data_IF_502936061119
#
_entry.id   IF_502936061119
#
_cell.length_a   1.000
_cell.length_b   1.000
_cell.length_c   1.000
_cell.angle_alpha   90.00
_cell.angle_beta   90.00
_cell.angle_gamma   90.00
#
_symmetry.space_group_name_H-M   'P 1'
#
loop_
_entity.id
_entity.type
_entity.pdbx_description
1 polymer ?
#
# COMPACT_ATOMS: atom_id res chain seq x y z
N UNK A 1 21.23 6.67 -1.61
CA UNK A 1 20.31 7.66 -1.74
C UNK A 1 19.29 7.19 -3.00
N UNK A 2 18.33 7.78 -2.44
CA UNK A 2 16.44 7.89 -3.50
C UNK A 2 16.81 9.02 -4.57
N UNK A 3 16.81 8.29 -5.64
CA UNK A 3 17.05 8.83 -7.01
C UNK A 3 15.19 9.61 -7.58
N UNK A 4 14.61 10.06 -7.00
CA UNK A 4 13.59 10.74 -7.79
C UNK A 4 13.59 11.25 -9.00
N UNK A 5 12.69 10.80 -9.77
CA UNK A 5 12.22 10.97 -11.36
C UNK A 5 10.93 11.17 -11.74
N UNK A 6 11.00 11.87 -12.58
CA UNK A 6 9.64 11.86 -13.16
C UNK A 6 9.89 10.96 -14.90
N UNK A 7 8.36 9.88 -14.82
CA UNK A 7 8.88 9.22 -15.54
C UNK A 7 7.22 9.70 -16.72
N UNK A 8 7.18 9.39 -17.78
CA UNK A 8 6.36 9.67 -19.03
C UNK A 8 5.15 8.70 -19.19
N UNK A 9 4.47 8.31 -18.29
CA UNK A 9 3.80 7.16 -18.94
C UNK A 9 1.90 7.35 -19.59
N UNK A 10 1.63 6.98 -20.44
CA UNK A 10 0.94 7.01 -21.38
C UNK A 10 0.29 8.50 -21.79
N UNK A 11 0.95 9.17 -21.37
CA UNK A 11 0.84 10.89 -21.46
C UNK A 11 0.57 11.92 -20.15
N UNK A 12 1.10 10.77 -18.72
CA UNK A 12 1.25 11.43 -17.83
C UNK A 12 2.45 11.51 -17.00
N UNK A 13 2.98 12.48 -16.68
CA UNK A 13 3.74 12.60 -15.56
C UNK A 13 3.67 11.95 -14.33
N UNK A 14 4.40 10.95 -13.80
CA UNK A 14 4.74 10.39 -12.70
C UNK A 14 5.64 10.41 -11.75
N UNK A 15 5.85 10.73 -10.77
CA UNK A 15 6.80 11.24 -9.54
C UNK A 15 7.26 9.90 -9.13
N UNK A 16 8.39 9.22 -9.58
CA UNK A 16 9.07 7.92 -9.09
C UNK A 16 10.38 8.30 -8.20
N UNK A 17 10.11 7.47 -7.36
CA UNK A 17 11.59 7.11 -6.39
C UNK A 17 12.24 5.62 -6.61
N UNK A 18 13.63 5.51 -6.97
CA UNK A 18 14.06 4.22 -6.83
C UNK A 18 15.27 3.84 -5.27
N UNK A 19 15.06 3.18 -4.81
CA UNK A 19 16.33 2.87 -3.99
C UNK A 19 17.18 1.78 -4.33
N UNK A 20 17.92 1.49 -5.48
CA UNK A 20 18.34 0.37 -5.70
C UNK A 20 18.82 -0.98 -4.63
N UNK A 21 18.55 -1.76 -5.31
CA UNK A 21 19.19 -3.01 -4.42
C UNK A 21 20.68 -3.49 -4.86
N UNK A 22 20.85 -4.49 -3.58
CA UNK A 22 22.79 -4.45 -3.87
C UNK A 22 22.84 -5.66 -4.89
N UNK A 23 21.44 -6.40 -5.23
CA UNK A 23 21.35 -7.69 -6.21
C UNK A 23 20.34 -7.65 -6.85
N UNK A 24 21.03 -8.23 -7.68
CA UNK A 24 20.09 -8.28 -9.05
C UNK A 24 18.75 -9.10 -8.66
N UNK A 25 17.44 -8.25 -8.95
CA UNK A 25 16.14 -8.83 -8.63
C UNK A 25 14.77 -8.39 -9.24
N UNK A 26 13.72 -8.82 -9.18
CA UNK A 26 12.62 -7.97 -8.90
C UNK A 26 12.93 -6.82 -8.03
N UNK A 27 12.58 -5.69 -8.55
CA UNK A 27 12.06 -4.82 -7.62
C UNK A 27 10.71 -5.10 -6.39
N UNK A 28 10.64 -4.25 -5.28
CA UNK A 28 9.39 -4.49 -4.55
C UNK A 28 8.70 -3.41 -5.24
N UNK A 29 7.55 -2.93 -5.81
CA UNK A 29 6.62 -2.03 -6.52
C UNK A 29 5.86 -1.97 -4.82
N UNK A 30 5.68 -0.63 -4.20
CA UNK A 30 5.19 0.25 -3.08
C UNK A 30 3.94 0.93 -3.83
N UNK A 31 2.41 0.25 -3.74
CA UNK A 31 1.51 1.10 -3.43
C UNK A 31 0.84 1.60 -2.27
N UNK A 32 1.19 2.40 -2.63
CA UNK A 32 0.73 3.19 -1.19
C UNK A 32 -0.92 3.99 -0.70
N UNK A 33 -1.49 4.19 0.87
CA UNK A 33 -2.65 4.49 1.13
C UNK A 33 -3.04 5.52 0.57
N UNK A 34 -4.65 5.90 0.39
CA UNK A 34 -4.93 6.63 -0.31
C UNK A 34 -4.62 8.11 0.57
N UNK A 35 -4.44 9.35 -0.41
CA UNK A 35 -3.64 10.70 -0.58
C UNK A 35 -2.29 11.12 0.36
N UNK A 36 -1.56 9.58 0.53
CA UNK A 36 -0.22 9.68 0.84
C UNK A 36 0.36 9.57 -0.11
N UNK A 37 1.65 10.46 -0.39
CA UNK A 37 2.60 10.15 -1.60
C UNK A 37 3.54 9.37 -0.84
N UNK A 38 4.34 9.00 -2.42
CA UNK A 38 5.46 7.85 -1.90
C UNK A 38 7.04 8.13 -1.06
N UNK A 39 6.99 9.48 -0.12
CA UNK A 39 7.59 10.13 0.64
C UNK A 39 6.93 9.13 2.40
N UNK A 40 5.78 9.22 2.36
CA UNK A 40 5.23 8.00 3.77
C UNK A 40 6.00 7.11 3.70
N UNK A 41 6.27 6.04 3.14
CA UNK A 41 6.69 4.92 3.69
C UNK A 41 8.52 4.82 3.16
N UNK A 42 9.16 5.92 3.65
CA UNK A 42 10.61 6.15 3.68
C UNK A 42 10.72 5.38 5.00
N UNK A 43 10.56 5.78 6.19
CA UNK A 43 10.54 4.73 6.87
C UNK A 43 10.88 3.30 7.06
N UNK A 44 9.41 2.39 6.48
CA UNK A 44 9.85 1.75 5.94
C UNK A 44 10.49 0.65 4.84
N UNK A 45 11.31 1.86 3.93
CA UNK A 45 11.84 1.13 3.04
C UNK A 45 13.56 1.78 3.97
N UNK A 46 13.53 2.13 4.58
CA UNK A 46 14.83 1.97 5.54
C UNK A 46 14.58 0.71 5.87
N UNK A 47 14.04 -0.06 6.83
CA UNK A 47 14.18 -1.09 7.35
C UNK A 47 14.00 -2.41 6.09
N UNK A 48 13.70 -2.12 4.77
CA UNK A 48 13.50 -3.27 3.81
C UNK A 48 14.98 -3.49 3.72
N UNK A 49 15.64 -4.81 3.81
CA UNK A 49 16.99 -5.38 3.39
C UNK A 49 17.54 -4.66 2.40
N UNK A 50 18.95 -3.83 2.29
CA UNK A 50 19.21 -3.49 1.17
C UNK A 50 19.63 -4.01 0.04
N UNK A 51 19.09 -5.73 -0.08
CA UNK A 51 19.76 -6.46 -0.95
C UNK A 51 18.46 -6.00 -2.47
N UNK A 52 17.24 -5.69 -1.84
CA UNK A 52 16.51 -5.59 -2.46
C UNK A 52 15.90 -4.50 -3.14
N UNK A 53 15.67 -4.14 -4.52
CA UNK A 53 15.16 -2.78 -4.95
C UNK A 53 14.04 -1.91 -4.26
N UNK A 54 13.84 -1.36 -4.36
CA UNK A 54 12.51 -0.66 -4.10
C UNK A 54 11.95 0.64 -5.09
N UNK A 55 10.98 0.56 -5.75
CA UNK A 55 10.33 1.10 -6.56
C UNK A 55 8.80 1.81 -5.60
N UNK A 56 9.01 3.08 -5.89
CA UNK A 56 8.05 4.16 -4.87
C UNK A 56 7.64 4.86 -6.04
N UNK A 57 6.11 4.85 -6.37
CA UNK A 57 5.82 6.37 -7.04
C UNK A 57 3.86 6.85 -6.38
N UNK A 58 3.89 7.90 -6.76
CA UNK A 58 2.79 8.52 -6.74
C UNK A 58 1.43 8.26 -7.68
N UNK A 59 0.46 7.70 -7.33
CA UNK A 59 -0.60 7.74 -8.24
C UNK A 59 -0.62 9.04 -8.81
N UNK A 60 -1.50 9.12 -10.20
CA UNK A 60 -1.84 10.21 -10.92
C UNK A 60 -3.03 11.21 -9.52
N UNK A 61 -2.75 12.51 -9.46
CA UNK A 61 -3.44 13.05 -8.56
C UNK A 61 -2.64 13.22 -7.13
N UNK A 62 -2.03 12.72 -6.58
CA UNK A 62 -1.38 12.68 -4.86
C UNK A 62 -0.09 12.72 -5.49
N UNK A 63 0.54 13.26 -4.65
CA UNK A 63 1.98 14.02 -4.25
C UNK A 63 2.10 14.90 -5.39
N UNK A 64 3.59 14.40 -5.85
CA UNK A 64 4.24 14.82 -6.87
C UNK A 64 3.70 14.64 -8.41
N UNK A 65 2.74 13.52 -8.68
CA UNK A 65 2.28 13.12 -9.91
C UNK A 65 0.64 14.44 -10.22
N UNK A 66 0.44 15.19 -11.14
CA UNK A 66 0.01 15.90 -11.48
C UNK A 66 -1.43 14.80 -11.96
N UNK A 67 -2.42 15.86 -11.64
CA UNK A 67 -4.09 15.27 -11.87
C UNK A 67 -4.26 14.58 -13.15
N UNK A 68 -4.85 13.21 -12.74
CA UNK A 68 -5.24 12.67 -14.69
C UNK A 68 -6.32 13.50 -15.04
N UNK A 69 -6.64 13.56 -16.29
CA UNK A 69 -7.51 13.89 -17.33
C UNK A 69 -8.82 13.30 -16.93
N UNK A 70 -9.09 12.26 -17.12
CA UNK A 70 -9.77 10.96 -16.56
C UNK A 70 -9.95 10.31 -15.55
N UNK A 71 -11.22 10.29 -14.86
CA UNK A 71 -10.84 9.41 -13.71
C UNK A 71 -10.60 7.72 -14.08
N UNK A 72 -10.40 7.11 -12.89
CA UNK A 72 -9.48 5.81 -13.44
C UNK A 72 -10.29 5.29 -11.50
N UNK A 73 -10.22 3.67 -12.56
CA UNK A 73 -10.38 2.59 -11.26
C UNK A 73 -9.15 2.14 -11.10
N UNK A 74 -9.23 0.58 -9.70
CA UNK A 74 -8.16 -0.19 -9.51
C UNK A 74 -7.33 -1.00 -11.25
N UNK A 75 -8.88 -1.15 -11.85
CA UNK A 75 -7.82 -2.03 -13.33
C UNK A 75 -7.36 -1.22 -14.18
N UNK A 76 -8.07 0.08 -14.21
CA UNK A 76 -6.99 1.09 -15.07
C UNK A 76 -5.73 1.65 -14.61
N UNK A 77 -5.96 1.86 -13.28
CA UNK A 77 -4.43 1.93 -12.80
C UNK A 77 -3.77 0.98 -12.36
N UNK A 78 -3.87 -0.54 -12.19
CA UNK A 78 -3.11 -1.68 -12.84
C UNK A 78 -2.08 -1.73 -13.80
N UNK A 79 -3.22 -1.49 -15.27
CA UNK A 79 -2.83 -1.81 -16.28
C UNK A 79 -1.83 -0.55 -16.31
N UNK A 80 -1.96 0.88 -16.25
CA UNK A 80 -1.18 2.36 -15.62
C UNK A 80 0.18 1.59 -15.08
N UNK A 81 0.39 1.22 -14.17
CA UNK A 81 1.16 0.59 -13.44
C UNK A 81 2.01 -0.67 -14.67
N UNK A 82 1.24 -1.08 -15.00
CA UNK A 82 2.32 -2.50 -15.38
C UNK A 82 2.55 -1.24 -16.74
N UNK A 83 2.45 -0.45 -17.17
CA UNK A 83 3.15 0.56 -18.55
C UNK A 83 4.45 1.06 -17.67
N UNK A 84 4.01 1.47 -16.28
CA UNK A 84 5.09 2.21 -15.48
C UNK A 84 6.41 1.27 -15.73
N UNK A 85 6.05 0.58 -14.92
CA UNK A 85 6.82 -1.32 -14.89
C UNK A 85 7.91 -1.09 -16.29
N UNK A 86 7.06 -0.75 -17.36
CA UNK A 86 7.70 -1.15 -18.80
C UNK A 86 8.86 -0.14 -19.15
N UNK A 87 8.26 0.97 -19.01
CA UNK A 87 8.94 2.32 -19.10
C UNK A 87 10.46 2.71 -18.01
N UNK A 88 10.26 1.74 -17.16
CA UNK A 88 11.11 1.34 -16.11
C UNK A 88 12.33 0.15 -16.24
N UNK A 89 11.90 -0.72 -17.33
CA UNK A 89 12.25 -1.69 -17.85
C UNK A 89 12.53 -3.17 -16.94
N UNK A 90 11.62 -3.20 -16.48
CA UNK A 90 11.23 -4.21 -15.37
C UNK A 90 10.09 -5.27 -15.54
N UNK A 91 10.94 -6.26 -16.13
CA UNK A 91 9.95 -7.30 -16.81
C UNK A 91 9.13 -8.16 -15.68
N UNK A 92 9.72 -8.14 -14.08
CA UNK A 92 8.60 -8.61 -13.46
C UNK A 92 8.98 -7.53 -11.93
N UNK A 93 8.14 -8.17 -10.89
CA UNK A 93 8.41 -7.50 -9.89
C UNK A 93 7.17 -8.04 -8.12
N UNK A 94 7.98 -7.44 -7.86
CA UNK A 94 7.18 -8.16 -6.08
C UNK A 94 6.32 -6.47 -5.63
N UNK A 95 4.82 -6.86 -5.03
CA UNK A 95 4.23 -5.99 -4.90
C UNK A 95 3.81 -5.97 -3.21
N UNK A 96 3.73 -4.73 -2.71
CA UNK A 96 3.29 -4.42 -1.54
C UNK A 96 2.49 -3.40 -1.94
N UNK A 97 0.97 -3.45 -1.34
CA UNK A 97 0.16 -2.54 -0.64
C UNK A 97 -0.67 -2.10 0.67
N UNK A 98 -0.52 -1.07 0.74
CA UNK A 98 -1.07 -0.71 2.37
C UNK A 98 -2.54 0.30 1.78
N UNK A 99 -3.26 -0.40 2.41
CA UNK A 99 -4.78 0.06 2.55
C UNK A 99 -5.56 0.18 1.64
N UNK A 100 -5.65 1.31 0.78
CA UNK A 100 -6.23 1.53 -0.40
C UNK A 100 -5.00 0.73 -1.43
N UNK A 101 -4.01 0.96 -1.17
CA UNK A 101 -2.81 0.60 -2.13
C UNK A 101 -2.67 -0.63 -2.13
N UNK A 102 -3.29 -1.43 -1.02
CA UNK A 102 -3.51 -2.85 -1.10
C UNK A 102 -4.71 -3.87 -2.20
N UNK A 103 -5.62 -2.52 -2.56
CA UNK A 103 -6.58 -3.17 -3.32
C UNK A 103 -5.87 -2.84 -4.81
N UNK A 104 -4.92 -2.28 -5.24
CA UNK A 104 -4.57 -2.09 -6.46
C UNK A 104 -3.27 -2.80 -6.24
N UNK A 105 -2.40 -3.28 -5.60
CA UNK A 105 -1.52 -4.46 -5.45
C UNK A 105 -2.08 -6.16 -5.55
N UNK A 106 -3.80 -5.73 -5.29
CA UNK A 106 -4.11 -7.23 -5.31
C UNK A 106 -4.50 -7.58 -6.99
N UNK A 107 -4.89 -5.95 -7.69
CA UNK A 107 -5.13 -5.86 -9.26
C UNK A 107 -4.24 -5.69 -9.77
N UNK A 108 -2.83 -5.62 -9.17
CA UNK A 108 -1.85 -5.71 -10.07
C UNK A 108 -1.41 -7.07 -10.13
N UNK A 109 -1.89 -7.94 -9.11
CA UNK A 109 -1.19 -9.41 -8.80
C UNK A 109 -1.84 -9.96 -10.29
N UNK A 110 -3.48 -10.00 -9.69
CA UNK A 110 -4.40 -10.74 -10.76
C UNK A 110 -4.22 -10.19 -12.00
N UNK A 111 -4.19 -9.21 -12.57
CA UNK A 111 -4.02 -8.58 -13.94
C UNK A 111 -2.52 -8.92 -14.65
N UNK A 112 -1.51 -9.07 -14.00
CA UNK A 112 -0.17 -9.42 -14.40
C UNK A 112 0.55 -10.48 -13.59
N UNK A 113 0.08 -11.95 -13.65
CA UNK A 113 0.11 -12.54 -12.90
C UNK A 113 2.06 -13.68 -13.22
N UNK A 114 2.10 -13.50 -14.56
CA UNK A 114 3.20 -13.97 -14.20
C UNK A 114 3.98 -13.06 -14.56
N UNK A 115 4.30 -11.59 -14.00
CA UNK A 115 4.93 -10.64 -14.13
C UNK A 115 5.23 -10.37 -12.48
N UNK A 116 4.21 -10.39 -11.41
CA UNK A 116 4.12 -10.04 -10.55
C UNK A 116 4.24 -11.86 -9.23
N UNK A 117 5.66 -11.84 -8.84
CA UNK A 117 6.13 -12.97 -8.03
C UNK A 117 5.77 -12.88 -7.20
N UNK A 118 5.51 -11.88 -6.03
CA UNK A 118 5.27 -12.26 -4.99
C UNK A 118 4.53 -10.86 -4.17
N UNK A 119 3.24 -10.91 -3.45
CA UNK A 119 1.99 -10.37 -2.90
C UNK A 119 2.26 -9.93 -1.15
N UNK A 120 2.54 -8.64 -0.94
CA UNK A 120 2.50 -8.22 0.32
C UNK A 120 1.05 -7.31 0.44
N UNK A 121 0.23 -7.58 1.64
CA UNK A 121 -1.01 -7.04 1.91
C UNK A 121 -0.97 -6.60 3.24
N UNK A 122 -0.72 -5.18 3.35
CA UNK A 122 -0.97 -4.63 4.57
C UNK A 122 -1.71 -3.53 5.33
N UNK A 123 -2.71 -3.74 6.29
CA UNK A 123 -3.74 -3.72 6.56
C UNK A 123 -4.96 -3.07 5.82
N UNK A 124 -5.05 -4.19 4.65
CA UNK A 124 -6.24 -4.04 3.73
C UNK A 124 -7.09 -4.97 3.79
N UNK A 125 -7.73 -4.44 2.36
CA UNK A 125 -9.04 -5.76 2.56
C UNK A 125 -9.74 -5.91 1.33
N UNK A 126 -10.63 -6.58 1.05
CA UNK A 126 -10.95 -7.25 -0.31
C UNK A 126 -11.88 -5.81 -0.99
N UNK A 127 -11.93 -4.50 -0.68
CA UNK A 127 -13.03 -3.30 -1.29
C UNK A 127 -14.27 -3.37 -0.80
N UNK A 128 -14.98 -3.26 -2.09
CA UNK A 128 -16.49 -3.03 -1.34
C UNK A 128 -17.01 -4.06 -0.84
N UNK A 129 -16.77 -5.04 -0.53
CA UNK A 129 -17.68 -6.28 -0.29
C UNK A 129 -16.89 -6.55 0.86
N UNK A 130 -15.83 -5.90 1.77
CA UNK A 130 -15.18 -5.82 3.28
C UNK A 130 -16.25 -6.35 3.79
N UNK A 131 -15.91 -6.45 5.32
CA UNK A 131 -16.35 -6.57 6.53
C UNK A 131 -15.97 -4.91 6.97
N UNK A 132 -17.06 -3.69 7.05
CA UNK A 132 -17.08 -2.73 7.88
C UNK A 132 -16.33 -2.24 8.69
N UNK A 133 -15.44 -1.34 8.61
CA UNK A 133 -15.30 0.00 9.72
C UNK A 133 -16.47 -0.06 10.85
N UNK A 134 -16.14 0.47 12.07
CA UNK A 134 -17.13 1.15 12.34
C UNK A 134 -17.43 3.11 11.42
N UNK A 135 -18.72 3.10 11.29
CA UNK A 135 -19.31 4.30 10.56
C UNK A 135 -18.94 5.19 11.45
N UNK A 136 -18.53 5.45 12.49
CA UNK A 136 -17.71 6.92 13.01
C UNK A 136 -16.11 7.26 12.56
N UNK A 137 -15.48 5.83 12.38
CA UNK A 137 -13.86 5.72 11.71
C UNK A 137 -13.90 6.40 10.29
N UNK A 138 -15.11 5.60 9.42
CA UNK A 138 -15.49 5.61 8.03
C UNK A 138 -15.37 7.09 7.71
N UNK A 139 -16.51 7.61 8.66
CA UNK A 139 -16.92 9.38 8.45
C UNK A 139 -15.57 10.23 8.44
N UNK A 140 -14.65 9.82 9.26
CA UNK A 140 -13.22 10.47 9.23
C UNK A 140 -12.47 10.38 8.19
N UNK A 141 -12.88 9.38 7.58
CA UNK A 141 -12.12 9.00 6.69
C UNK A 141 -12.18 9.34 5.30
N UNK A 142 -13.29 10.18 4.72
CA UNK A 142 -14.02 10.78 3.56
C UNK A 142 -13.78 11.81 3.33
N UNK A 143 -13.09 12.36 4.41
CA UNK A 143 -12.13 14.23 4.33
C UNK A 143 -11.31 13.60 3.97
N UNK A 144 -10.18 14.47 3.32
CA UNK A 144 -8.45 14.37 3.17
C UNK A 144 -8.38 15.62 4.37
N UNK A 145 -8.76 16.25 5.32
CA UNK A 145 -8.48 17.10 6.42
C UNK A 145 -7.53 16.30 7.06
N UNK A 146 -7.53 14.83 7.38
CA UNK A 146 -6.65 14.56 8.15
C UNK A 146 -5.06 14.53 7.83
N UNK A 147 -4.89 14.94 6.73
CA UNK A 147 -3.64 15.36 5.61
C UNK A 147 -3.25 16.51 5.89
N UNK A 148 -4.04 17.94 5.97
CA UNK A 148 -4.31 19.36 5.85
C UNK A 148 -4.17 19.63 7.25
N UNK A 149 -4.54 19.11 8.04
CA UNK A 149 -4.93 19.69 9.65
C UNK A 149 -4.18 19.29 10.62
N UNK A 150 -2.87 19.31 11.10
CA UNK A 150 -2.31 18.22 12.18
C UNK A 150 -2.93 18.25 13.46
N UNK A 151 -3.76 19.48 14.22
CA UNK A 151 -4.20 19.26 15.19
C UNK A 151 -5.65 18.21 15.00
N UNK A 152 -6.24 18.35 14.14
CA UNK A 152 -7.38 17.18 13.48
C UNK A 152 -7.20 16.05 13.79
N UNK A 153 -5.82 15.49 13.30
CA UNK A 153 -5.09 14.85 12.98
C UNK A 153 -5.20 14.12 14.43
N UNK A 154 -4.10 14.50 14.88
CA UNK A 154 -3.94 14.05 16.29
C UNK A 154 -5.05 14.32 17.29
N UNK A 155 -6.35 14.69 16.88
CA UNK A 155 -7.38 14.64 17.87
C UNK A 155 -7.85 13.67 17.64
N UNK A 156 -7.71 12.67 16.42
CA UNK A 156 -8.64 11.66 15.68
C UNK A 156 -7.96 10.48 15.60
N UNK A 157 -6.69 10.46 15.91
CA UNK A 157 -5.32 9.30 15.13
C UNK A 157 -6.08 8.43 16.66
N UNK A 158 -6.24 8.30 17.54
CA UNK A 158 -6.17 7.04 18.21
C UNK A 158 -7.21 6.53 18.28
N UNK A 159 -8.76 6.94 17.83
CA UNK A 159 -9.98 6.42 17.01
C UNK A 159 -9.79 6.00 15.78
N UNK A 160 -9.04 6.55 15.23
CA UNK A 160 -9.06 6.20 13.71
C UNK A 160 -7.50 5.22 13.20
N UNK A 161 -6.28 5.38 14.12
CA UNK A 161 -5.58 4.47 13.43
C UNK A 161 -5.38 3.31 14.40
N UNK A 162 -5.89 3.35 16.14
CA UNK A 162 -5.44 2.30 16.76
C UNK A 162 -4.16 2.21 17.26
N UNK A 163 -3.95 0.66 17.77
CA UNK A 163 -2.38 0.29 17.88
C UNK A 163 -1.82 1.44 18.92
N UNK A 164 -0.18 1.33 18.33
CA UNK A 164 0.88 2.98 18.95
C UNK A 164 0.41 4.62 19.03
N UNK A 165 -1.02 4.46 18.22
CA UNK A 165 -1.32 5.80 18.09
C UNK A 165 -2.66 5.68 19.04
N UNK A 166 -2.84 4.93 19.51
CA UNK A 166 -3.88 5.05 21.27
C UNK A 166 -3.00 5.79 21.86
N UNK A 167 -1.98 5.64 22.29
CA UNK A 167 -0.79 5.88 23.48
C UNK A 167 -0.08 6.70 23.00
N UNK A 168 0.55 7.10 21.74
CA UNK A 168 0.55 8.47 21.26
C UNK A 168 0.19 9.25 20.03
N UNK A 169 -0.55 9.54 20.25
CA UNK A 169 -1.57 10.45 18.85
C UNK A 169 -0.85 11.66 18.58
N UNK A 170 0.63 12.28 19.19
CA UNK A 170 1.16 13.31 18.88
C UNK A 170 1.83 12.71 17.87
N UNK A 171 2.35 11.37 17.45
CA UNK A 171 3.56 10.68 16.50
C UNK A 171 2.39 10.79 15.39
N UNK A 172 1.56 11.01 14.99
CA UNK A 172 0.65 11.20 13.84
C UNK A 172 1.38 12.69 13.36
N UNK A 173 1.38 13.52 14.08
CA UNK A 173 1.78 14.90 12.62
C UNK A 173 3.08 14.11 12.41
N UNK A 174 4.13 13.59 13.12
CA UNK A 174 5.62 12.71 12.42
C UNK A 174 5.35 11.92 11.31
N UNK A 175 4.95 11.27 11.58
CA UNK A 175 4.38 10.23 10.60
C UNK A 175 3.64 10.60 9.08
N UNK A 176 2.39 11.53 9.14
CA UNK A 176 1.76 12.05 8.54
C UNK A 176 2.15 13.42 7.46
N UNK A 177 2.70 14.21 8.41
CA UNK A 177 3.52 15.80 8.13
C UNK A 177 4.50 15.42 7.59
N UNK A 178 5.41 14.73 8.15
CA UNK A 178 6.73 15.06 7.26
C UNK A 178 6.75 14.84 5.93
N UNK A 179 5.65 14.68 4.91
CA UNK A 179 5.73 14.34 3.86
C UNK A 179 5.72 15.44 3.03
N UNK A 180 7.05 15.88 2.05
CA UNK A 180 7.02 16.77 1.35
C UNK A 180 5.74 17.27 0.54
N UNK A 181 5.10 16.46 -0.23
CA UNK A 181 3.87 16.81 -1.15
C UNK A 181 2.75 15.94 -0.46
N UNK A 182 1.53 17.31 -0.45
CA UNK A 182 0.53 16.51 -0.28
C UNK A 182 -0.16 16.89 -1.64
N UNK A 183 -0.99 15.55 -1.84
CA UNK A 183 -1.91 15.13 -3.21
C UNK A 183 -3.01 16.42 -2.96
N UNK A 184 -3.70 16.75 -4.27
CA UNK A 184 -4.69 17.65 -4.21
C UNK A 184 -6.27 16.85 -3.90
N UNK A 185 -7.31 17.96 -3.33
CA UNK A 185 -8.49 17.03 -3.32
C UNK A 185 -8.82 16.21 -4.08
N UNK A 186 -9.20 16.84 -5.09
CA UNK A 186 -9.22 16.17 -6.32
C UNK A 186 -8.59 14.68 -6.69
N UNK A 187 -7.51 14.26 -6.60
CA UNK A 187 -6.87 13.44 -6.17
C UNK A 187 -7.24 12.34 -5.48
N UNK A 188 -7.52 12.74 -4.32
CA UNK A 188 -8.18 12.23 -2.96
C UNK A 188 -9.66 11.44 -3.67
N UNK A 189 -10.25 12.15 -4.09
CA UNK A 189 -11.30 12.53 -4.37
C UNK A 189 -11.56 11.18 -5.49
N UNK A 190 -10.45 11.26 -6.47
CA UNK A 190 -10.55 10.19 -7.64
C UNK A 190 -9.85 8.95 -7.37
N UNK A 191 -9.31 8.99 -6.38
CA UNK A 191 -8.88 7.48 -5.08
C UNK A 191 -10.07 7.25 -4.32
N UNK A 192 -10.79 7.55 -3.73
CA UNK A 192 -12.04 7.39 -3.41
C UNK A 192 -13.24 6.37 -4.26
N UNK A 193 -13.44 7.35 -5.56
CA UNK A 193 -14.17 6.79 -6.74
C UNK A 193 -13.35 5.41 -7.13
N UNK A 194 -12.23 5.55 -7.31
CA UNK A 194 -11.23 4.72 -8.13
C UNK A 194 -11.95 2.86 -7.02
N UNK A 195 -12.30 3.22 -5.48
CA UNK A 195 -12.47 1.68 -4.73
C UNK A 195 -13.34 1.58 -4.84
N UNK A 196 -15.01 2.54 -5.48
CA UNK A 196 -16.30 2.21 -5.33
C UNK A 196 -16.85 1.23 -6.15
N UNK A 197 -17.39 0.71 -5.64
CA UNK A 197 -17.45 -1.16 -6.34
C UNK A 197 -16.73 -2.06 -6.81
N UNK A 198 -15.80 -2.02 -6.54
CA UNK A 198 -14.60 -2.84 -6.39
C UNK A 198 -14.49 -3.66 -5.50
N UNK A 199 -14.31 -4.87 -6.00
CA UNK A 199 -13.66 -5.99 -5.01
C UNK A 199 -12.92 -7.35 -5.43
N UNK A 200 -12.10 -7.62 -4.27
CA UNK A 200 -10.48 -8.64 -5.03
C UNK A 200 -11.94 -10.06 -4.95
N UNK A 201 -12.72 -10.02 -3.65
CA UNK A 201 -13.61 -11.35 -3.65
C UNK A 201 -13.77 -12.13 -4.52
N UNK A 202 -14.06 -11.89 -5.60
CA UNK A 202 -14.03 -13.20 -6.87
C UNK A 202 -12.35 -13.70 -7.29
N UNK A 203 -11.81 -13.04 -7.51
CA UNK A 203 -10.51 -13.04 -7.92
C UNK A 203 -9.51 -13.21 -6.96
N UNK A 204 -9.54 -13.27 -5.63
CA UNK A 204 -8.99 -14.25 -4.68
C UNK A 204 -7.90 -15.42 -4.98
N UNK A 205 -9.15 -16.10 -5.26
CA UNK A 205 -8.87 -18.02 -5.71
C UNK A 205 -7.57 -17.78 -6.65
N UNK A 206 -7.78 -16.79 -7.53
CA UNK A 206 -7.25 -16.88 -8.80
C UNK A 206 -5.66 -16.05 -9.04
N UNK A 207 -5.40 -15.42 -7.47
CA UNK A 207 -3.81 -14.85 -7.09
C UNK A 207 -3.08 -15.91 -6.76
N UNK A 208 -2.52 -16.45 -7.52
CA UNK A 208 -1.61 -18.10 -7.03
C UNK A 208 0.10 -17.29 -6.54
N UNK A 209 0.31 -16.25 -6.49
CA UNK A 209 1.40 -16.10 -6.19
C UNK A 209 1.13 -16.13 -4.20
N UNK A 210 2.63 -16.56 -3.95
CA UNK A 210 2.62 -16.48 -2.68
C UNK A 210 2.47 -14.77 -2.05
N UNK A 211 2.08 -14.95 -1.26
CA UNK A 211 1.09 -13.72 -0.48
C UNK A 211 1.35 -13.33 0.94
N UNK A 212 1.90 -12.63 1.60
CA UNK A 212 1.95 -12.08 2.83
C UNK A 212 1.18 -11.26 3.04
N UNK A 213 0.01 -11.70 4.17
CA UNK A 213 -1.11 -10.66 4.59
C UNK A 213 -0.53 -10.40 5.82
N UNK A 214 0.01 -9.03 6.29
CA UNK A 214 0.02 -8.00 7.39
C UNK A 214 -1.22 -7.61 8.02
N UNK A 215 -1.55 -7.94 8.97
CA UNK A 215 -2.38 -7.12 9.75
C UNK A 215 -2.02 -6.81 10.96
N UNK A 216 -2.55 -5.33 11.42
CA UNK A 216 -2.66 -4.98 12.82
C UNK A 216 -3.80 -5.48 13.87
N UNK A 217 -3.74 -6.03 14.68
CA UNK A 217 -4.15 -6.98 15.90
C UNK A 217 -5.65 -5.55 15.99
N UNK A 218 -4.83 -4.48 16.36
CA UNK A 218 -6.13 -2.84 16.54
C UNK A 218 -6.13 -2.08 15.85
N UNK A 219 -6.47 -2.71 14.40
CA UNK A 219 -6.83 -1.61 13.22
C UNK A 219 -8.38 -1.48 13.44
N UNK A 220 -8.78 -0.30 13.51
CA UNK A 220 -9.94 0.33 13.43
C UNK A 220 -10.74 0.61 11.85
N UNK A 221 -9.73 0.52 10.79
CA UNK A 221 -10.27 1.35 9.60
C UNK A 221 -10.33 -0.49 8.96
N UNK A 222 -9.16 -1.15 9.11
CA UNK A 222 -9.25 -2.64 8.47
C UNK A 222 -9.74 -3.60 9.33
N UNK A 223 -11.12 -3.50 10.14
CA UNK A 223 -11.20 -4.92 11.07
C UNK A 223 -9.95 -6.48 10.59
N UNK A 224 -9.59 -7.00 11.22
CA UNK A 224 -8.32 -8.32 11.57
C UNK A 224 -9.58 -9.41 10.57
N UNK A 225 -10.68 -9.49 10.95
CA UNK A 225 -11.67 -10.32 10.31
C UNK A 225 -11.43 -10.41 8.87
N UNK A 226 -11.08 -9.60 8.16
CA UNK A 226 -10.70 -9.02 6.57
C UNK A 226 -9.56 -9.51 6.24
N UNK A 227 -8.45 -10.16 6.86
CA UNK A 227 -7.42 -10.37 6.87
C UNK A 227 -7.48 -11.85 7.37
N UNK A 228 -8.71 -12.42 7.88
CA UNK A 228 -8.53 -13.68 7.85
C UNK A 228 -9.65 -14.22 6.91
N UNK A 229 -10.83 -13.61 5.83
CA UNK A 229 -11.05 -13.40 5.22
C UNK A 229 -10.03 -13.99 3.73
N UNK A 230 -9.38 -13.06 3.39
CA UNK A 230 -8.43 -13.08 2.47
C UNK A 230 -7.26 -14.53 2.81
N UNK A 231 -7.30 -14.79 4.08
CA UNK A 231 -6.42 -16.01 4.38
C UNK A 231 -7.30 -17.22 3.98
N UNK A 232 -8.03 -16.87 4.08
CA UNK A 232 -9.16 -18.28 3.69
C UNK A 232 -9.21 -18.61 1.64
N UNK A 233 -9.27 -17.62 1.20
CA UNK A 233 -9.46 -17.45 0.38
C UNK A 233 -8.13 -17.52 -0.72
N UNK A 234 -7.19 -17.00 -0.36
CA UNK A 234 -6.12 -16.95 -1.38
C UNK A 234 -5.40 -18.66 -1.14
N UNK A 235 -4.93 -18.91 -2.10
CA UNK A 235 -4.73 -20.28 -2.41
C UNK A 235 -3.38 -20.68 -1.64
N UNK A 236 -2.34 -19.31 -1.89
CA UNK A 236 -0.83 -19.08 -1.32
C UNK A 236 -0.87 -18.76 -0.12
N UNK A 237 -1.09 -18.67 0.87
CA UNK A 237 -0.77 -17.05 2.08
C UNK A 237 -0.75 -17.96 3.30
N UNK A 238 0.34 -16.58 3.81
CA UNK A 238 0.73 -17.20 5.19
C UNK A 238 0.33 -15.17 5.67
N UNK A 239 -0.38 -15.75 7.11
CA UNK A 239 -1.15 -14.09 7.64
C UNK A 239 -0.46 -14.09 8.93
N UNK A 240 0.21 -12.89 9.29
CA UNK A 240 1.46 -12.19 10.06
C UNK A 240 0.33 -10.97 10.62
N UNK A 241 0.19 -11.37 12.30
CA UNK A 241 -0.78 -10.21 12.93
C UNK A 241 0.21 -9.94 14.31
N UNK A 242 -0.11 -8.58 13.44
CA UNK A 242 1.07 -7.84 14.79
C UNK A 242 0.22 -6.68 15.87
N UNK A 243 0.84 -6.31 16.54
CA UNK A 243 0.33 -5.92 17.58
C UNK A 243 0.52 -4.13 17.64
N UNK A 244 -0.05 -3.64 16.63
CA UNK A 244 -0.26 -2.69 15.98
C UNK A 244 -1.73 -1.95 15.69
N UNK A 245 -1.98 -0.51 15.25
CA UNK A 245 -2.70 -0.65 14.18
C UNK A 245 -2.81 -0.30 12.63
N UNK A 246 -3.64 0.67 12.11
CA UNK A 246 -3.27 0.82 11.08
C UNK A 246 -1.89 1.42 10.09
N UNK A 247 -1.34 2.21 11.24
CA UNK A 247 -0.34 2.56 10.72
C UNK A 247 1.00 1.56 10.72
N UNK A 248 1.08 0.55 11.42
CA UNK A 248 1.76 -0.39 11.77
C UNK A 248 3.17 -0.45 11.03
N UNK A 249 2.63 -0.36 9.35
CA UNK A 249 3.85 -0.27 8.24
C UNK A 249 5.14 0.74 8.77
N UNK A 250 4.26 1.82 9.11
CA UNK A 250 5.04 2.85 9.54
C UNK A 250 5.59 3.13 10.95
N UNK A 251 4.48 2.55 12.30
CA UNK A 251 5.56 2.69 13.11
C UNK A 251 5.51 1.45 14.03
N UNK A 252 5.84 0.36 13.61
CA UNK A 252 6.60 -0.91 13.52
C UNK A 252 7.60 -1.54 12.44
N UNK A 253 8.10 -0.41 12.00
CA UNK A 253 8.87 -1.11 10.59
C UNK A 253 10.06 -1.37 10.93
N UNK A 254 11.05 -1.36 12.09
CA UNK A 254 11.87 -2.31 12.28
C UNK A 254 11.16 -3.79 12.66
N UNK A 255 10.18 -3.99 12.89
CA UNK A 255 9.76 -5.45 12.92
C UNK A 255 8.83 -5.94 11.57
N UNK A 256 8.72 -5.52 10.47
CA UNK A 256 8.00 -5.81 9.40
C UNK A 256 8.99 -5.50 8.21
N UNK A 257 9.68 -4.33 8.05
CA UNK A 257 10.62 -4.32 7.08
C UNK A 257 11.55 -5.92 7.39
N UNK A 258 12.53 -6.19 8.27
CA UNK A 258 12.51 -7.49 7.66
C UNK A 258 12.08 -8.35 7.48
N UNK A 259 10.88 -8.95 8.02
CA UNK A 259 9.95 -10.56 7.85
C UNK A 259 9.50 -9.85 6.25
N UNK A 260 8.94 -8.76 5.95
CA UNK A 260 8.72 -8.67 4.53
C UNK A 260 10.38 -9.07 3.64
N UNK A 261 10.91 -8.63 4.19
CA UNK A 261 12.73 -8.69 3.36
C UNK A 261 12.53 -10.61 3.38
N UNK A 262 12.89 -10.98 4.41
CA UNK A 262 12.57 -12.34 4.56
C UNK A 262 11.45 -13.02 3.64
N UNK A 263 9.93 -12.96 3.88
CA UNK A 263 9.75 -12.89 3.08
C UNK A 263 9.59 -12.81 1.36
N UNK A 264 10.31 -12.05 0.69
CA UNK A 264 10.70 -11.70 -0.51
C UNK A 264 12.53 -12.16 -1.03
N UNK A 265 12.78 -12.84 -0.15
CA UNK A 265 13.97 -13.41 -0.51
C UNK A 265 13.80 -14.65 -0.20
N UNK A 266 13.16 -15.29 0.29
CA UNK A 266 12.76 -17.01 0.54
C UNK A 266 13.12 -17.70 -0.80
N UNK A 267 13.40 -18.81 -0.56
CA UNK A 267 13.97 -20.06 -2.13
C UNK A 267 12.48 -20.45 -2.04
N UNK A 268 11.82 -20.21 -3.38
CA UNK A 268 11.03 -20.61 -3.69
C UNK A 268 10.76 -22.26 -3.81
N UNK A 269 10.85 -23.05 -3.31
CA UNK A 269 11.03 -24.50 -2.76
C UNK A 269 11.25 -24.90 -1.48
N UNK A 270 10.19 -24.65 -0.99
CA UNK A 270 9.91 -25.14 0.59
C UNK A 270 8.43 -24.35 0.95
N UNK A 271 7.43 -25.13 0.69
CA UNK A 271 5.80 -24.62 1.29
C UNK A 271 6.22 -25.15 3.23
N UNK A 272 6.26 -23.95 3.74
CA UNK A 272 6.18 -24.20 5.46
C UNK A 272 4.98 -24.94 5.53
N UNK A 273 5.18 -25.99 6.21
CA UNK A 273 3.48 -26.62 6.77
C UNK A 273 3.28 -26.18 7.91
#
# INVERSE_FOLDING_TARGET
MNKFRRVRVVGHDVRVAVRPGTEAGPPLVLCNGIGASLDLLEPFVEQVDPRIEVMRFDVPGVGGSPGPKVPYNFALLACFVGRLLDELGYDRFDALGISWGGGLAQQLAFQHPRRCRRLVLASTATGSLMVPANPLVLAKMVTPRRYRDADYASSIAAQLYGGRMRQRPDQVRHVLYEQERLGSRAGYLLQLLAGVGWTSLPALPLIRQPTLVLAGSDDPIVPLVNARIMRALLPNVSLHVFDDGHLGLLTAADELGPLVSEFLTAQTGGTPR
#
